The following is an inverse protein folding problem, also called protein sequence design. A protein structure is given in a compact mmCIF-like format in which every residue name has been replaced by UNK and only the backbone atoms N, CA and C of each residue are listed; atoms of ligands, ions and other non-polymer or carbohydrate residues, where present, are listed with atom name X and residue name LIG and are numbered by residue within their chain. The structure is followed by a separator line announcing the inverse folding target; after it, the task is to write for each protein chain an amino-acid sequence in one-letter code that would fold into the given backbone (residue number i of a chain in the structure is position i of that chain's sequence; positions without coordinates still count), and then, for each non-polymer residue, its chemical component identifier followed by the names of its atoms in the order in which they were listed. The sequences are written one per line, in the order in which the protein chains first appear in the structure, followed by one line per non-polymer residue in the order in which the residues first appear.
data_IF_352071098964
#
_entry.id   IF_352071098964
#
_cell.length_a   1.000
_cell.length_b   1.000
_cell.length_c   1.000
_cell.angle_alpha   90.00
_cell.angle_beta   90.00
_cell.angle_gamma   90.00
#
_symmetry.space_group_name_H-M   'P 1'
#
loop_
_entity.id
_entity.type
_entity.pdbx_description
1 polymer ?
#
# COMPACT_ATOMS: atom_id res chain seq x y z
N UNK A 1 -13.05 8.48 25.68
CA UNK A 1 -12.02 9.28 25.49
C UNK A 1 -11.83 10.42 24.50
N UNK A 2 -10.95 11.51 24.69
CA UNK A 2 -10.98 12.72 24.35
C UNK A 2 -10.97 12.64 22.47
N UNK A 3 -11.10 13.64 21.94
CA UNK A 3 -10.35 14.11 20.64
C UNK A 3 -9.15 14.09 20.56
N UNK A 4 -8.54 14.00 20.89
CA UNK A 4 -7.09 14.26 20.89
C UNK A 4 -7.03 12.26 21.36
N UNK A 5 -6.77 11.64 22.04
CA UNK A 5 -6.61 10.12 22.55
C UNK A 5 -7.25 9.53 21.63
N UNK A 6 -8.49 9.87 21.12
CA UNK A 6 -9.25 9.21 19.76
C UNK A 6 -8.38 9.10 18.70
N UNK A 7 -7.56 10.63 18.15
CA UNK A 7 -6.86 10.95 16.74
C UNK A 7 -5.73 9.94 17.04
N UNK A 8 -5.16 9.77 17.91
CA UNK A 8 -3.85 8.78 18.70
C UNK A 8 -4.68 7.52 17.90
N UNK A 9 -5.12 7.18 19.09
CA UNK A 9 -6.06 5.60 18.93
C UNK A 9 -6.27 5.17 17.38
N UNK A 10 -6.29 5.90 16.47
CA UNK A 10 -7.01 5.86 15.34
C UNK A 10 -6.06 5.81 14.04
N UNK A 11 -5.04 6.29 14.76
CA UNK A 11 -4.27 6.80 13.82
C UNK A 11 -4.68 7.97 12.80
N UNK A 12 -5.83 8.74 13.05
CA UNK A 12 -6.65 9.64 11.90
C UNK A 12 -6.55 11.23 12.78
N UNK A 13 -6.58 12.06 11.73
CA UNK A 13 -6.23 13.52 12.37
C UNK A 13 -7.76 13.67 12.78
N UNK A 14 -7.39 14.86 13.86
CA UNK A 14 -8.87 15.44 14.31
C UNK A 14 -9.74 15.83 13.04
N UNK A 15 -9.24 16.50 12.22
CA UNK A 15 -9.84 17.82 11.38
C UNK A 15 -11.01 16.18 10.30
N UNK A 16 -10.57 15.07 10.48
CA UNK A 16 -10.90 13.97 9.31
C UNK A 16 -11.86 13.53 10.29
N UNK A 17 -11.64 12.81 11.79
CA UNK A 17 -12.54 12.59 12.82
C UNK A 17 -13.65 13.40 12.96
N UNK A 18 -13.81 14.76 12.40
CA UNK A 18 -14.28 15.66 12.58
C UNK A 18 -15.73 15.68 11.02
N UNK A 19 -14.92 15.41 10.38
CA UNK A 19 -15.14 15.24 8.84
C UNK A 19 -16.41 14.10 9.20
N UNK A 20 -15.76 12.77 9.70
CA UNK A 20 -16.82 11.60 9.82
C UNK A 20 -17.82 11.85 10.92
N UNK A 21 -17.66 12.79 11.79
CA UNK A 21 -18.75 13.18 12.67
C UNK A 21 -19.78 14.04 12.08
N UNK A 22 -19.77 14.61 11.48
CA UNK A 22 -20.40 15.80 10.49
C UNK A 22 -21.15 14.77 9.14
N UNK A 23 -20.69 13.52 8.85
CA UNK A 23 -21.09 13.22 7.66
C UNK A 23 -22.18 11.73 8.67
N UNK A 24 -21.73 11.89 10.01
CA UNK A 24 -22.70 10.66 10.86
C UNK A 24 -22.16 9.64 10.66
N UNK A 25 -20.94 9.16 10.64
CA UNK A 25 -20.09 8.12 10.40
C UNK A 25 -19.98 7.21 11.57
N UNK A 26 -19.29 8.64 12.76
CA UNK A 26 -19.11 8.33 13.93
C UNK A 26 -19.98 9.40 14.98
N UNK A 27 -20.44 8.81 15.84
CA UNK A 27 -21.16 9.91 16.87
C UNK A 27 -20.24 9.74 18.32
N UNK A 28 -20.22 11.36 18.55
CA UNK A 28 -19.65 11.24 20.24
C UNK A 28 -20.74 11.14 21.00
N UNK A 29 -20.39 10.49 22.27
CA UNK A 29 -21.65 10.88 23.07
C UNK A 29 -21.07 12.44 24.05
N UNK A 30 -21.91 13.43 24.32
CA UNK A 30 -22.03 14.30 25.34
C UNK A 30 -21.62 13.53 27.09
N UNK A 31 -21.04 13.96 27.94
CA UNK A 31 -21.01 13.95 28.99
C UNK A 31 -21.85 14.99 30.15
N UNK A 32 -21.91 14.52 30.81
CA UNK A 32 -22.94 15.75 31.91
C UNK A 32 -22.14 17.21 31.89
N UNK A 33 -20.57 17.15 31.82
CA UNK A 33 -20.08 18.36 31.88
C UNK A 33 -20.00 19.09 30.51
N UNK A 34 -20.81 18.66 29.45
CA UNK A 34 -20.47 19.18 28.24
C UNK A 34 -19.14 19.20 27.62
N UNK A 35 -18.67 18.17 27.77
CA UNK A 35 -17.48 17.52 26.78
C UNK A 35 -17.55 16.47 26.23
N UNK A 36 -16.87 16.38 24.85
CA UNK A 36 -17.00 14.98 23.61
C UNK A 36 -16.79 14.06 24.65
N UNK A 37 -17.10 12.94 24.47
CA UNK A 37 -16.63 11.84 24.71
C UNK A 37 -16.97 10.40 23.88
N UNK A 38 -16.00 9.66 22.95
CA UNK A 38 -15.72 9.12 22.25
C UNK A 38 -15.68 7.61 23.03
N UNK A 39 -16.73 6.57 22.38
CA UNK A 39 -16.77 4.97 22.76
C UNK A 39 -15.20 4.28 22.17
N UNK A 40 -14.50 3.60 23.04
CA UNK A 40 -13.18 2.65 22.37
C UNK A 40 -13.85 1.93 21.21
N UNK A 41 -15.40 1.51 21.23
CA UNK A 41 -15.59 0.76 19.93
C UNK A 41 -15.65 1.16 18.50
N UNK A 42 -15.57 2.96 18.77
CA UNK A 42 -15.25 3.95 17.77
C UNK A 42 -14.48 3.88 17.13
N UNK A 43 -12.96 3.48 17.38
CA UNK A 43 -11.48 3.16 17.19
C UNK A 43 -11.39 1.85 15.99
N UNK A 44 -12.13 0.85 16.80
CA UNK A 44 -12.44 -0.03 15.37
C UNK A 44 -13.38 0.31 14.25
N UNK A 45 -13.95 1.04 14.33
CA UNK A 45 -15.06 1.56 13.59
C UNK A 45 -14.45 2.58 12.35
N UNK A 46 -13.42 3.39 12.80
CA UNK A 46 -12.62 4.21 12.00
C UNK A 46 -11.98 3.58 11.42
N UNK A 47 -10.90 2.83 11.92
CA UNK A 47 -10.57 1.58 11.35
C UNK A 47 -10.69 0.94 10.26
N UNK A 48 -11.83 0.70 10.09
CA UNK A 48 -12.81 -0.02 9.08
C UNK A 48 -13.54 0.96 8.16
N UNK A 49 -13.85 2.09 8.36
CA UNK A 49 -13.89 3.60 7.76
C UNK A 49 -12.73 3.78 6.71
N UNK A 50 -11.34 3.79 7.38
CA UNK A 50 -10.14 4.23 6.59
C UNK A 50 -10.13 2.91 5.45
N UNK A 51 -9.90 1.64 6.10
CA UNK A 51 -9.73 0.56 4.98
C UNK A 51 -10.88 0.49 4.15
N UNK A 52 -12.31 0.87 4.15
CA UNK A 52 -13.20 0.77 2.85
C UNK A 52 -13.02 2.03 2.31
N UNK A 53 -12.06 3.57 2.71
CA UNK A 53 -11.94 4.55 1.84
C UNK A 53 -10.69 4.62 1.24
N UNK A 54 -9.54 3.52 1.75
CA UNK A 54 -8.12 3.04 1.04
C UNK A 54 -8.26 1.88 -0.10
N UNK A 55 -9.92 1.18 0.05
CA UNK A 55 -9.92 0.53 -1.12
C UNK A 55 -10.71 0.81 -2.37
N UNK A 56 -11.45 2.84 -1.97
CA UNK A 56 -11.93 3.35 -3.05
C UNK A 56 -13.36 3.34 -2.81
N UNK A 57 -13.78 2.92 -1.95
CA UNK A 57 -15.33 3.45 -1.97
C UNK A 57 -15.84 5.24 -1.01
N UNK A 58 -17.03 5.46 -2.15
CA UNK A 58 -17.41 6.75 -1.54
C UNK A 58 -18.02 6.76 0.21
N UNK A 59 -17.54 7.77 1.05
CA UNK A 59 -18.32 7.92 2.21
C UNK A 59 -19.50 7.71 2.00
N UNK A 60 -20.58 7.92 1.45
CA UNK A 60 -22.06 7.93 1.09
C UNK A 60 -22.43 6.58 1.13
N UNK A 61 -21.30 5.49 0.15
CA UNK A 61 -21.50 3.92 0.87
C UNK A 61 -21.38 3.02 2.13
N UNK A 62 -19.98 4.13 2.06
CA UNK A 62 -19.09 3.73 3.79
C UNK A 62 -20.60 3.81 4.97
N UNK A 63 -21.57 4.95 4.65
CA UNK A 63 -22.49 5.29 5.53
C UNK A 63 -23.31 4.13 5.47
N UNK A 64 -23.91 3.33 4.24
CA UNK A 64 -24.95 2.54 4.33
C UNK A 64 -24.23 1.25 4.55
N UNK A 65 -23.08 1.19 4.12
CA UNK A 65 -22.21 -0.52 4.57
C UNK A 65 -22.01 -0.50 6.07
N UNK A 66 -21.50 0.38 6.98
CA UNK A 66 -21.08 0.91 8.43
C UNK A 66 -22.36 -0.23 8.92
N UNK A 67 -23.77 0.54 9.26
CA UNK A 67 -24.89 -0.52 10.14
C UNK A 67 -24.45 -1.82 9.90
N UNK A 68 -24.23 -2.36 8.73
CA UNK A 68 -23.86 -3.41 8.31
C UNK A 68 -23.09 -4.27 9.07
N UNK A 69 -21.68 -3.93 8.76
CA UNK A 69 -20.72 -4.32 9.99
C UNK A 69 -20.26 -4.16 11.47
N UNK A 70 -21.11 -3.26 12.23
CA UNK A 70 -21.27 -3.64 13.78
C UNK A 70 -21.97 -5.58 13.78
N UNK A 71 -22.43 -5.91 13.04
CA UNK A 71 -22.77 -7.25 13.09
C UNK A 71 -22.22 -8.37 13.02
N UNK A 72 -21.47 -9.39 13.66
CA UNK A 72 -20.40 -10.12 13.21
C UNK A 72 -20.30 -11.29 11.91
N UNK A 73 -21.57 -10.98 11.51
CA UNK A 73 -21.12 -12.40 9.87
C UNK A 73 -22.32 -12.38 8.87
N UNK A 74 -22.79 -10.75 8.24
CA UNK A 74 -23.56 -11.05 7.50
C UNK A 74 -23.05 -9.29 7.00
N UNK A 75 -22.89 -9.32 5.55
CA UNK A 75 -23.01 -8.24 4.56
C UNK A 75 -24.60 -8.26 4.32
N UNK A 76 -25.36 -8.96 4.82
CA UNK A 76 -26.78 -8.81 4.10
C UNK A 76 -27.56 -7.07 4.42
N UNK A 77 -27.77 -6.91 3.26
CA UNK A 77 -28.54 -5.74 3.46
C UNK A 77 -30.44 -6.35 3.10
N UNK A 78 -31.14 -6.12 4.05
CA UNK A 78 -32.57 -6.46 4.31
C UNK A 78 -33.24 -5.60 3.37
N UNK A 79 -32.76 -4.22 3.29
CA UNK A 79 -33.23 -3.34 2.27
C UNK A 79 -32.49 -2.23 1.16
N UNK A 80 -31.64 -3.81 0.69
CA UNK A 80 -31.11 -3.21 -0.46
C UNK A 80 -31.50 -2.69 -1.93
N UNK A 81 -31.75 -1.12 -2.21
CA UNK A 81 -32.46 -1.09 -3.22
C UNK A 81 -31.60 -1.74 -4.66
N UNK A 82 -32.23 -1.49 -5.96
CA UNK A 82 -31.44 -2.16 -7.06
C UNK A 82 -30.72 -0.82 -7.29
N UNK A 83 -30.58 0.14 -7.31
CA UNK A 83 -29.86 1.56 -7.10
C UNK A 83 -28.47 1.30 -6.74
N UNK A 84 -28.55 0.94 -5.33
CA UNK A 84 -27.57 0.80 -3.82
C UNK A 84 -27.04 -0.74 -4.64
N UNK A 85 -27.25 -1.94 -4.61
CA UNK A 85 -26.92 -2.99 -5.46
C UNK A 85 -25.74 -2.81 -6.68
N UNK A 86 -26.51 -2.06 -7.76
CA UNK A 86 -25.71 -1.31 -9.06
C UNK A 86 -24.71 -0.40 -8.85
N UNK A 87 -24.84 0.39 -7.79
CA UNK A 87 -23.44 1.48 -6.95
C UNK A 87 -22.53 0.39 -6.56
N UNK A 88 -22.55 -0.70 -5.88
CA UNK A 88 -21.73 -1.50 -5.07
C UNK A 88 -21.07 -2.16 -6.41
N UNK A 89 -21.84 -2.67 -7.26
CA UNK A 89 -21.25 -3.35 -8.46
C UNK A 89 -20.28 -2.64 -9.29
N UNK A 90 -20.52 -1.29 -9.54
CA UNK A 90 -19.58 -0.22 -10.16
C UNK A 90 -18.44 -0.21 -9.39
N UNK A 91 -18.31 0.04 -7.99
CA UNK A 91 -17.18 0.19 -7.24
C UNK A 91 -16.64 -1.27 -7.08
N UNK A 92 -17.06 -2.38 -7.11
CA UNK A 92 -16.51 -3.49 -7.48
C UNK A 92 -15.48 -3.63 -8.37
N UNK A 93 -16.01 -2.85 -9.53
CA UNK A 93 -15.76 -3.46 -10.81
C UNK A 93 -14.03 -2.80 -10.96
N UNK A 94 -14.47 -1.18 -10.28
CA UNK A 94 -13.28 -0.22 -10.52
C UNK A 94 -12.56 -0.67 -9.87
N UNK A 95 -12.85 -0.95 -8.40
CA UNK A 95 -11.31 -2.06 -7.85
C UNK A 95 -11.18 -2.96 -8.45
N UNK A 96 -11.67 -4.08 -9.08
CA UNK A 96 -10.90 -4.78 -9.88
C UNK A 96 -9.95 -4.44 -10.79
N UNK A 97 -10.26 -3.21 -11.49
CA UNK A 97 -9.63 -2.69 -12.66
C UNK A 97 -8.12 -2.54 -11.93
N UNK A 98 -8.48 -1.53 -10.86
CA UNK A 98 -7.42 -0.81 -9.92
C UNK A 98 -6.32 -2.12 -10.17
N UNK A 99 -6.74 -2.83 -9.11
CA UNK A 99 -5.90 -4.19 -8.61
C UNK A 99 -5.29 -4.75 -9.69
N UNK A 100 -5.73 -5.22 -11.37
CA UNK A 100 -5.27 -5.62 -12.23
C UNK A 100 -3.90 -4.39 -12.50
N UNK A 101 -4.30 -3.10 -12.44
CA UNK A 101 -3.63 -2.11 -12.76
C UNK A 101 -2.27 -2.37 -12.30
N UNK A 102 -2.32 -2.23 -10.72
CA UNK A 102 -0.92 -2.22 -9.86
C UNK A 102 -0.26 -3.69 -9.95
N UNK A 103 -1.43 -4.77 -9.93
CA UNK A 103 -0.98 -6.17 -10.25
C UNK A 103 0.53 -5.86 -11.53
N UNK A 104 -0.37 -5.53 -12.85
CA UNK A 104 0.86 -5.22 -13.95
C UNK A 104 1.83 -4.45 -13.44
N UNK A 105 1.96 -3.21 -12.90
CA UNK A 105 3.07 -2.10 -12.75
C UNK A 105 3.94 -2.87 -11.44
N UNK A 106 3.60 -3.43 -10.71
CA UNK A 106 4.14 -4.77 -9.81
C UNK A 106 4.88 -5.40 -10.55
N UNK A 107 4.70 -5.90 -11.31
CA UNK A 107 4.83 -7.27 -11.60
C UNK A 107 6.47 -6.46 -12.75
N UNK A 108 5.59 -5.48 -13.60
CA UNK A 108 6.97 -4.67 -14.69
C UNK A 108 8.23 -4.29 -14.07
N UNK A 109 7.50 -3.55 -12.27
CA UNK A 109 9.19 -3.30 -11.49
C UNK A 109 9.55 -4.61 -10.92
N UNK A 110 9.00 -5.75 -10.85
CA UNK A 110 10.07 -7.03 -10.54
C UNK A 110 10.66 -7.31 -11.52
N UNK A 111 9.84 -7.69 -13.06
CA UNK A 111 10.91 -7.93 -14.10
C UNK A 111 12.09 -6.94 -14.32
N UNK A 112 12.38 -5.70 -14.03
CA UNK A 112 12.92 -4.73 -14.23
C UNK A 112 14.11 -4.72 -13.28
N UNK A 113 13.52 -5.01 -11.65
CA UNK A 113 14.38 -4.97 -10.66
C UNK A 113 15.56 -6.66 -11.18
N UNK A 114 14.92 -7.90 -11.83
CA UNK A 114 15.42 -9.25 -11.84
C UNK A 114 16.83 -8.81 -13.21
N UNK A 115 15.96 -8.29 -14.03
CA UNK A 115 17.22 -7.42 -15.11
C UNK A 115 18.14 -7.02 -14.87
N UNK A 116 18.17 -5.84 -13.73
CA UNK A 116 19.05 -4.66 -12.95
C UNK A 116 20.01 -6.15 -12.96
N UNK A 117 20.21 -7.40 -11.63
CA UNK A 117 20.27 -7.99 -10.44
C UNK A 117 21.42 -8.82 -11.72
N UNK A 118 20.86 -9.52 -12.66
CA UNK A 118 21.84 -9.76 -13.63
C UNK A 118 22.76 -9.45 -14.46
N UNK A 119 22.16 -8.33 -15.27
CA UNK A 119 23.20 -7.70 -15.58
C UNK A 119 24.65 -7.01 -14.57
N UNK A 120 24.34 -6.64 -13.22
CA UNK A 120 25.22 -6.45 -12.03
C UNK A 120 25.92 -7.63 -11.26
N UNK A 121 25.53 -9.24 -11.91
CA UNK A 121 26.20 -10.04 -11.47
C UNK A 121 27.11 -10.98 -12.69
N UNK A 122 26.62 -10.32 -14.22
CA UNK A 122 27.29 -10.56 -15.01
C UNK A 122 28.69 -9.89 -15.61
N UNK A 123 28.62 -8.57 -15.46
CA UNK A 123 29.26 -7.37 -15.33
C UNK A 123 30.71 -7.07 -14.21
N UNK A 124 30.19 -8.19 -13.49
CA UNK A 124 31.43 -8.32 -12.45
C UNK A 124 32.55 -9.03 -12.22
N UNK A 125 32.81 -9.77 -13.47
CA UNK A 125 33.81 -10.62 -13.67
C UNK A 125 35.00 -10.76 -14.77
N UNK A 126 35.53 -9.52 -14.84
CA UNK A 126 36.80 -9.15 -16.22
C UNK A 126 37.28 -8.34 -15.55
N UNK A 127 38.34 -8.07 -14.89
CA UNK A 127 39.72 -7.40 -14.39
C UNK A 127 40.66 -8.13 -14.28
N UNK A 128 41.07 -9.27 -14.05
CA UNK A 128 42.34 -9.95 -14.14
C UNK A 128 43.29 -10.50 -15.24
N UNK A 129 43.18 -9.66 -16.04
CA UNK A 129 44.12 -10.21 -17.32
C UNK A 129 45.91 -9.50 -17.40
N UNK A 130 46.81 -10.25 -16.81
CA UNK A 130 47.92 -9.99 -16.75
C UNK A 130 48.76 -9.50 -17.63
N UNK A 131 49.24 -8.38 -17.06
CA UNK A 131 50.83 -7.59 -17.70
C UNK A 131 51.68 -8.86 -18.45
N UNK A 132 51.59 -9.62 -19.49
CA UNK A 132 53.12 -10.37 -19.69
C UNK A 132 54.31 -9.47 -20.12
N UNK A 133 54.66 -9.42 -18.69
CA UNK A 133 56.55 -8.69 -19.24
C UNK A 133 57.43 -9.82 -19.81
N UNK A 134 57.20 -10.02 -21.37
CA UNK A 134 57.82 -10.04 -21.77
C UNK A 134 59.24 -8.81 -22.88
N UNK A 135 60.21 -8.45 -22.22
CA UNK A 135 61.15 -7.56 -22.91
C UNK A 135 61.85 -9.25 -23.72
N UNK A 136 62.09 -8.91 -25.17
CA UNK A 136 63.44 -9.67 -25.84
C UNK A 136 64.26 -8.98 -25.80
N UNK A 137 65.36 -8.96 -25.38
CA UNK A 137 67.20 -8.53 -25.76
C UNK A 137 67.28 -10.18 -26.09
N UNK A 138 67.33 -10.63 -27.72
CA UNK A 138 68.47 -11.54 -28.56
C UNK A 138 69.62 -10.86 -28.32
N UNK A 139 70.31 -11.65 -28.32
CA UNK A 139 72.11 -12.06 -28.82
C UNK A 139 72.98 -13.24 -28.66
N UNK A 140 72.28 -14.13 -29.18
CA UNK A 140 73.54 -15.86 -29.63
C UNK A 140 74.81 -15.37 -29.69
N UNK A 141 75.62 -16.11 -29.19
CA UNK A 141 76.45 -17.06 -29.28
C UNK A 141 77.73 -16.78 -30.31
N UNK A 142 79.07 -16.62 -30.21
CA UNK A 142 80.71 -17.13 -30.04
C UNK A 142 80.50 -18.49 -31.13
N UNK A 143 81.85 -19.22 -31.60
CA UNK A 143 82.60 -18.77 -32.96
C UNK A 143 83.14 -19.65 -33.45
N UNK A 144 83.96 -19.58 -34.53
CA UNK A 144 84.92 -19.87 -34.97
C UNK A 144 86.18 -19.38 -35.50
N UNK A 145 87.40 -20.08 -34.92
CA UNK A 145 88.56 -19.85 -35.76
C UNK A 145 89.54 -21.29 -35.19
N UNK A 146 89.62 -21.90 -36.57
CA UNK A 146 90.84 -22.40 -36.89
C UNK A 146 90.91 -24.02 -36.52
#
# INVERSE_FOLDING_TARGET
MRIGEFSERTGTSRRLLRYYEEQGLIVSARCANGYRDYDARLVDRVLQIRGLLDAGLPTRIIKQILPCLDKPRAIVFSDATPDMLATLERERDRMTQRIECLTRNRNAVGAYLEAVRENNREGGGGDEGGSDGRDEAGGGAEPAAS
#
